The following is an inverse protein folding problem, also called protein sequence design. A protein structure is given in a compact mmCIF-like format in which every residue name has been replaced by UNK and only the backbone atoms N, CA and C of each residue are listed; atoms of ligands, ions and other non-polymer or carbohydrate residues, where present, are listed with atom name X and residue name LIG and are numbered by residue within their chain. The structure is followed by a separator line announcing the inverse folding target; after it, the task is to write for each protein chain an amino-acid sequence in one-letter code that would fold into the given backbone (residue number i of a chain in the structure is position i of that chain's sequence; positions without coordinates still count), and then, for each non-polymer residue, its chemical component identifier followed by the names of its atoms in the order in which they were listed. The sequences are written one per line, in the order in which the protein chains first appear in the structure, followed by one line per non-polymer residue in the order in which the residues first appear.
data_IF_428978196639
#
_entry.id   IF_428978196639
#
_cell.length_a   1.000
_cell.length_b   1.000
_cell.length_c   1.000
_cell.angle_alpha   90.00
_cell.angle_beta   90.00
_cell.angle_gamma   90.00
#
_symmetry.space_group_name_H-M   'P 1'
#
loop_
_entity.id
_entity.type
_entity.pdbx_description
1 polymer ?
#
# COMPACT_ATOMS: atom_id res chain seq x y z
N UNK A 1 11.03 -2.24 -11.13
CA UNK A 1 10.45 -3.61 -10.77
C UNK A 1 8.89 -3.78 -11.96
N UNK A 2 8.86 -4.81 -12.50
CA UNK A 2 7.67 -4.77 -13.59
C UNK A 2 6.80 -5.95 -12.73
N UNK A 3 5.35 -5.92 -12.51
CA UNK A 3 4.40 -7.44 -12.08
C UNK A 3 3.34 -6.64 -12.13
N UNK A 4 2.45 -7.85 -11.81
CA UNK A 4 0.97 -7.86 -12.21
C UNK A 4 0.62 -7.19 -11.10
N UNK A 5 -0.72 -6.26 -10.41
CA UNK A 5 -1.29 -6.24 -9.53
C UNK A 5 -2.03 -7.50 -9.36
N UNK A 6 -1.79 -7.98 -8.04
CA UNK A 6 -2.57 -9.36 -7.30
C UNK A 6 -3.41 -8.67 -6.34
N UNK A 7 -3.85 -7.71 -5.86
CA UNK A 7 -4.40 -7.22 -4.80
C UNK A 7 -4.36 -5.96 -4.48
N UNK A 8 -5.41 -5.23 -4.01
CA UNK A 8 -5.44 -3.96 -4.01
C UNK A 8 -6.51 -3.21 -2.76
N UNK A 9 -5.91 -2.20 -1.78
CA UNK A 9 -7.24 -1.54 -0.70
C UNK A 9 -8.23 -0.68 -1.23
N UNK A 10 -9.43 -0.33 -0.64
CA UNK A 10 -10.24 0.95 -1.04
C UNK A 10 -8.95 2.09 -0.54
N UNK A 11 -9.35 3.26 -1.05
CA UNK A 11 -9.04 4.77 -0.62
C UNK A 11 -9.27 4.77 1.04
N UNK A 12 -8.54 5.19 1.61
CA UNK A 12 -8.94 5.57 3.41
C UNK A 12 -8.36 6.86 3.64
N UNK A 13 -9.20 7.65 4.22
CA UNK A 13 -8.94 8.74 4.73
C UNK A 13 -8.27 8.75 6.34
N UNK A 14 -7.54 9.25 6.89
CA UNK A 14 -7.22 9.60 8.23
C UNK A 14 -6.97 11.03 8.68
N UNK A 15 -7.22 11.65 9.89
CA UNK A 15 -6.64 12.70 10.29
C UNK A 15 -5.27 12.99 10.72
N UNK A 16 -5.20 14.04 10.04
CA UNK A 16 -3.16 14.03 10.28
C UNK A 16 -3.40 14.75 11.49
N UNK A 17 -2.65 13.92 12.13
CA UNK A 17 -1.93 14.25 13.75
C UNK A 17 -0.52 15.17 13.75
N UNK A 18 -0.26 15.84 12.81
CA UNK A 18 1.02 16.78 12.51
C UNK A 18 0.07 18.19 12.22
N UNK A 19 -0.89 18.42 11.52
CA UNK A 19 -1.99 19.21 10.61
C UNK A 19 -3.22 19.18 11.27
N UNK A 20 -3.47 19.21 12.85
CA UNK A 20 -4.82 18.97 13.46
C UNK A 20 -5.83 19.79 12.12
N UNK A 21 -6.87 18.88 11.88
CA UNK A 21 -8.05 19.97 11.21
C UNK A 21 -8.07 19.28 9.98
N UNK A 22 -6.53 18.63 9.50
CA UNK A 22 -6.61 18.26 7.98
C UNK A 22 -6.49 16.75 7.79
N UNK A 23 -7.03 16.24 6.56
CA UNK A 23 -6.61 14.52 6.64
C UNK A 23 -5.78 14.04 5.89
N UNK A 24 -5.28 12.96 5.79
CA UNK A 24 -4.32 11.83 4.74
C UNK A 24 -5.18 11.00 4.16
N UNK A 25 -5.08 10.85 2.97
CA UNK A 25 -5.37 9.71 2.51
C UNK A 25 -3.78 8.88 1.82
N UNK A 26 -4.34 7.50 2.02
CA UNK A 26 -3.41 6.10 1.57
C UNK A 26 -4.86 5.11 0.76
N UNK A 27 -3.92 4.73 -0.01
CA UNK A 27 -4.67 3.53 -0.74
C UNK A 27 -2.76 2.36 -1.02
N UNK A 28 -2.76 1.14 -0.54
CA UNK A 28 -2.32 -0.18 -1.26
C UNK A 28 -2.08 -1.22 -1.93
N UNK A 29 -1.28 -1.33 -2.68
CA UNK A 29 -1.45 -2.31 -3.74
C UNK A 29 -0.47 -2.88 -3.62
N UNK A 30 -0.51 -4.53 -3.99
CA UNK A 30 0.48 -5.72 -3.84
C UNK A 30 0.79 -6.07 -5.67
N UNK A 31 1.92 -6.16 -5.69
CA UNK A 31 2.26 -6.23 -6.93
C UNK A 31 2.91 -7.85 -6.86
N UNK A 32 3.22 -8.94 -8.23
CA UNK A 32 3.80 -10.36 -8.34
C UNK A 32 4.80 -10.14 -9.58
N UNK A 33 5.71 -9.78 -9.77
CA UNK A 33 6.95 -10.67 -10.79
C UNK A 33 7.53 -11.14 -10.33
N UNK A 34 6.77 -12.68 -9.86
CA UNK A 34 7.22 -14.03 -9.59
C UNK A 34 6.57 -15.11 -9.04
N UNK A 35 6.54 -16.30 -9.49
CA UNK A 35 5.60 -17.66 -8.90
C UNK A 35 5.92 -17.35 -7.16
N UNK A 36 6.42 -17.01 -6.45
CA UNK A 36 7.32 -16.88 -4.87
C UNK A 36 6.96 -15.35 -4.01
N UNK A 37 7.45 -14.22 -4.97
CA UNK A 37 7.82 -12.97 -4.55
C UNK A 37 6.73 -12.10 -4.96
N UNK A 38 6.82 -10.93 -3.97
CA UNK A 38 5.81 -9.72 -4.35
C UNK A 38 6.23 -9.08 -3.32
N UNK A 39 5.37 -7.83 -3.30
CA UNK A 39 5.70 -6.18 -2.94
C UNK A 39 5.04 -5.71 -2.62
N UNK A 40 4.45 -5.23 -1.20
CA UNK A 40 3.47 -3.89 -1.44
C UNK A 40 3.73 -2.87 -1.55
N UNK A 41 3.04 -2.16 -2.41
CA UNK A 41 3.25 -0.59 -2.39
C UNK A 41 1.95 0.32 -1.39
N UNK A 42 2.48 1.08 -1.15
CA UNK A 42 1.69 2.15 -0.22
C UNK A 42 1.65 3.39 -0.76
N UNK A 43 0.67 4.15 -1.13
CA UNK A 43 0.58 5.19 -1.56
C UNK A 43 0.03 6.22 -0.33
N UNK A 44 0.66 7.44 -0.20
CA UNK A 44 0.50 8.85 0.96
C UNK A 44 -0.06 9.65 0.59
N UNK A 45 -0.99 11.16 0.39
CA UNK A 45 -1.05 12.11 0.09
C UNK A 45 -2.39 12.78 0.53
N UNK A 46 -2.75 13.48 -0.51
CA UNK A 46 -4.00 14.28 -0.55
C UNK A 46 -5.14 13.53 -1.28
N UNK A 47 -6.54 13.52 -0.68
CA UNK A 47 -7.22 13.13 -1.26
C UNK A 47 -7.50 13.08 -2.66
N UNK A 48 -7.77 13.83 -3.53
CA UNK A 48 -7.06 13.58 -4.91
C UNK A 48 -6.46 13.36 -5.78
N UNK A 49 -4.95 13.20 -4.98
CA UNK A 49 -4.03 12.53 -5.44
C UNK A 49 -4.17 11.31 -5.19
N UNK A 50 -4.57 10.60 -4.07
CA UNK A 50 -4.32 9.43 -4.11
C UNK A 50 -5.51 8.72 -4.08
N UNK A 51 -6.69 9.25 -4.70
CA UNK A 51 -8.25 9.00 -5.24
C UNK A 51 -8.01 8.67 -7.08
N UNK A 52 -7.18 9.33 -7.78
CA UNK A 52 -6.75 9.75 -8.95
C UNK A 52 -6.27 8.50 -9.36
N UNK A 53 -4.77 8.18 -8.31
CA UNK A 53 -3.88 7.19 -8.27
C UNK A 53 -4.08 5.72 -8.17
N UNK A 54 -5.31 6.15 -7.33
CA UNK A 54 -5.72 3.84 -7.09
C UNK A 54 -6.78 4.19 -8.45
N UNK A 55 -7.73 4.84 -9.18
CA UNK A 55 -8.05 4.86 -10.04
C UNK A 55 -7.85 3.92 -11.49
N UNK A 56 -6.12 4.58 -11.02
CA UNK A 56 -5.15 4.00 -12.28
C UNK A 56 -4.63 2.61 -12.29
N UNK A 57 -5.20 1.80 -11.16
CA UNK A 57 -4.82 0.80 -10.77
C UNK A 57 -5.86 -0.55 -10.97
N UNK A 58 -5.81 -1.41 -11.51
CA UNK A 58 -6.95 -2.87 -10.93
C UNK A 58 -6.07 -4.26 -11.14
N UNK A 59 -6.70 -4.81 -10.26
CA UNK A 59 -6.26 -6.42 -9.70
C UNK A 59 -6.35 -7.02 -11.33
N UNK A 60 -4.91 -7.40 -11.99
CA UNK A 60 -4.53 -7.88 -13.48
C UNK A 60 -3.74 -7.09 -13.72
N UNK A 61 -3.80 -5.66 -13.54
CA UNK A 61 -2.86 -4.87 -14.21
C UNK A 61 -1.64 -5.33 -14.57
N UNK A 62 -0.43 -4.67 -15.79
CA UNK A 62 0.50 -5.10 -15.60
C UNK A 62 1.61 -3.51 -15.21
N UNK A 63 1.57 -3.75 -14.46
CA UNK A 63 2.50 -2.12 -13.88
C UNK A 63 4.41 -1.87 -14.18
N UNK A 64 4.44 -0.94 -13.70
CA UNK A 64 5.98 -0.64 -14.16
C UNK A 64 6.15 0.36 -12.58
N UNK A 65 6.90 0.22 -11.74
CA UNK A 65 7.43 0.89 -10.53
C UNK A 65 8.67 1.98 -10.48
N UNK A 66 8.85 2.48 -10.76
CA UNK A 66 10.08 3.41 -10.95
C UNK A 66 10.46 4.56 -9.56
N UNK A 67 11.55 4.63 -9.35
CA UNK A 67 12.01 5.44 -8.22
C UNK A 67 11.10 5.22 -6.70
N UNK A 68 11.24 4.11 -6.59
CA UNK A 68 10.15 3.83 -5.24
C UNK A 68 11.24 3.77 -3.93
N UNK A 69 10.53 4.42 -3.47
CA UNK A 69 10.70 4.47 -1.27
C UNK A 69 11.05 3.01 -1.01
N UNK A 70 12.52 2.21 -0.92
CA UNK A 70 11.75 1.12 -0.54
C UNK A 70 12.21 1.03 0.78
N UNK A 71 11.25 -0.01 1.59
CA UNK A 71 11.36 -0.09 2.87
C UNK A 71 11.17 -1.71 2.98
N UNK A 72 12.72 -2.42 3.78
CA UNK A 72 12.80 -4.06 4.52
C UNK A 72 11.22 -3.94 5.39
N UNK A 73 10.70 -4.64 4.89
CA UNK A 73 9.10 -5.88 5.96
C UNK A 73 10.72 -6.46 7.19
N UNK A 74 10.61 -5.51 8.44
CA UNK A 74 11.04 -6.23 9.01
C UNK A 74 10.74 -7.53 10.14
N UNK A 75 10.98 -8.98 9.59
CA UNK A 75 10.44 -9.75 9.75
C UNK A 75 10.00 -10.11 11.40
N UNK A 76 10.42 -9.54 12.39
CA UNK A 76 10.16 -10.20 13.49
C UNK A 76 8.64 -9.30 14.09
N UNK A 77 8.34 -8.77 13.43
CA UNK A 77 7.50 -7.90 13.92
C UNK A 77 5.82 -8.21 14.15
N UNK A 78 5.70 -9.33 12.59
CA UNK A 78 4.82 -9.97 12.06
C UNK A 78 4.98 -11.43 13.13
N UNK A 79 5.72 -12.09 12.88
CA UNK A 79 5.65 -13.04 13.82
C UNK A 79 5.33 -13.47 15.53
N UNK A 80 5.24 -12.33 15.92
CA UNK A 80 4.66 -12.43 17.35
C UNK A 80 3.21 -12.81 17.70
N UNK A 81 3.24 -14.04 17.59
CA UNK A 81 1.84 -15.10 18.14
C UNK A 81 1.03 -13.91 19.30
N UNK A 82 0.59 -13.19 18.67
CA UNK A 82 -0.12 -12.33 20.18
C UNK A 82 -1.86 -13.53 19.80
N UNK A 83 -1.84 -14.13 20.82
CA UNK A 83 -3.52 -14.93 20.90
C UNK A 83 -4.25 -13.73 21.75
N UNK A 84 -5.04 -13.18 21.55
CA UNK A 84 -6.05 -12.63 22.46
C UNK A 84 -6.84 -13.35 23.18
N UNK A 85 -6.88 -13.21 24.58
CA UNK A 85 -7.59 -13.71 25.38
C UNK A 85 -8.93 -13.34 25.78
N UNK A 86 -10.11 -13.58 25.60
CA UNK A 86 -11.38 -13.32 26.09
C UNK A 86 -11.51 -12.24 27.76
#
# INVERSE_FOLDING_TARGET
VIGVVIGKTDVRGFPDRKNIGSERYTFSFTIRDSPTDFINVNSWGREEYVRSLSESFRVGDCVTIENPLVQSKEAEREEKFNPVTP
#
